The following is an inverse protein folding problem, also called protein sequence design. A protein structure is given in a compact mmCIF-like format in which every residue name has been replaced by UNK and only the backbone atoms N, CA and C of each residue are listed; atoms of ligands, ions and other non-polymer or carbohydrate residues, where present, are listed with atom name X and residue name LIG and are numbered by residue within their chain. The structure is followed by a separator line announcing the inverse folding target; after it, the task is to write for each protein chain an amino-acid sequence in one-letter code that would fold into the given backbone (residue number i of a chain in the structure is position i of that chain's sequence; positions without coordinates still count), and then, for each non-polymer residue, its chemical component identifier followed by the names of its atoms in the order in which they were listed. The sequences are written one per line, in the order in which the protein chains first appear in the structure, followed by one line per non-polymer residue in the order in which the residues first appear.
data_IF_494185955048
#
_entry.id   IF_494185955048
#
_cell.length_a   1.000
_cell.length_b   1.000
_cell.length_c   1.000
_cell.angle_alpha   90.00
_cell.angle_beta   90.00
_cell.angle_gamma   90.00
#
_symmetry.space_group_name_H-M   'P 1'
#
loop_
_entity.id
_entity.type
_entity.pdbx_description
1 polymer ?
#
# COMPACT_ATOMS: atom_id res chain seq x y z
N UNK A 1 -6.08 -12.21 31.95
CA UNK A 1 -6.66 -13.08 30.74
C UNK A 1 -6.27 -11.85 29.47
N UNK A 2 -5.84 -12.43 28.26
CA UNK A 2 -5.04 -12.00 27.05
C UNK A 2 -6.63 -12.37 26.02
N UNK A 3 -7.17 -11.57 25.58
CA UNK A 3 -7.92 -11.90 24.56
C UNK A 3 -7.29 -13.20 23.75
N UNK A 4 -8.14 -14.05 23.14
CA UNK A 4 -7.71 -15.05 21.81
C UNK A 4 -7.50 -14.27 20.93
N UNK A 5 -6.11 -14.33 20.55
CA UNK A 5 -5.39 -13.81 18.97
C UNK A 5 -6.40 -14.95 17.68
N UNK A 6 -7.33 -14.88 18.20
CA UNK A 6 -8.44 -15.51 16.82
C UNK A 6 -9.32 -14.78 16.42
N UNK A 7 -9.12 -13.46 16.45
CA UNK A 7 -10.36 -12.81 15.38
C UNK A 7 -9.73 -11.51 15.03
N UNK A 8 -8.43 -11.51 14.35
CA UNK A 8 -8.01 -10.34 13.13
C UNK A 8 -8.85 -11.16 12.15
N UNK A 9 -10.33 -11.22 12.24
CA UNK A 9 -11.30 -11.33 10.96
C UNK A 9 -10.48 -10.47 9.84
N UNK A 10 -10.77 -11.30 8.64
CA UNK A 10 -10.53 -11.49 6.85
C UNK A 10 -10.80 -9.82 6.86
N UNK A 11 -10.19 -8.35 7.56
CA UNK A 11 -9.88 -7.48 6.84
C UNK A 11 -9.67 -7.72 5.44
N UNK A 12 -10.56 -7.30 4.37
CA UNK A 12 -10.04 -7.71 3.21
C UNK A 12 -8.91 -6.46 3.29
N UNK A 13 -7.76 -6.62 2.97
CA UNK A 13 -6.46 -5.92 3.19
C UNK A 13 -6.82 -4.97 1.89
N UNK A 14 -7.61 -3.61 1.98
CA UNK A 14 -8.38 -2.72 0.66
C UNK A 14 -6.79 -2.65 -0.17
N UNK A 15 -5.68 -1.95 0.84
CA UNK A 15 -4.33 -1.17 0.31
C UNK A 15 -3.40 -2.98 0.43
N UNK A 16 -2.54 -3.25 -0.56
CA UNK A 16 -2.03 -3.94 -1.48
C UNK A 16 -0.57 -3.46 -0.84
N UNK A 17 0.67 -3.51 -0.60
CA UNK A 17 1.57 -2.78 -0.68
C UNK A 17 2.79 -3.90 -2.18
N UNK A 18 3.14 -2.81 -2.98
CA UNK A 18 3.67 -3.59 -4.16
C UNK A 18 5.21 -3.36 -4.41
N UNK A 19 5.58 -2.32 -3.31
CA UNK A 19 7.00 -2.27 -3.46
C UNK A 19 7.54 -1.74 -2.45
N UNK A 20 8.70 -1.81 -1.88
CA UNK A 20 9.12 -1.55 -0.55
C UNK A 20 11.04 -1.55 -1.01
N UNK A 21 11.46 -0.10 0.00
CA UNK A 21 12.86 -0.13 -0.02
C UNK A 21 13.45 0.74 1.16
N UNK A 22 14.34 0.33 1.32
CA UNK A 22 14.64 0.75 2.83
C UNK A 22 15.09 0.14 3.95
N UNK A 23 15.71 0.63 5.47
CA UNK A 23 15.52 0.36 6.19
C UNK A 23 15.15 1.06 7.59
N UNK A 24 15.81 2.28 7.29
CA UNK A 24 15.97 3.46 8.05
C UNK A 24 15.11 4.91 7.62
N UNK A 25 15.22 4.77 6.19
CA UNK A 25 14.58 5.89 5.35
C UNK A 25 13.41 4.80 4.44
N UNK A 26 12.16 4.68 4.89
CA UNK A 26 11.80 3.53 4.30
C UNK A 26 10.24 4.05 3.36
N UNK A 27 10.34 3.55 1.49
CA UNK A 27 9.61 4.41 0.75
C UNK A 27 8.74 2.64 0.27
N UNK A 28 7.96 2.97 0.27
CA UNK A 28 6.73 1.78 -0.06
C UNK A 28 5.79 2.46 -1.67
N UNK A 29 5.38 1.66 -2.52
CA UNK A 29 4.15 1.92 -2.90
C UNK A 29 2.90 1.17 -2.91
N UNK A 30 2.17 1.28 -2.31
CA UNK A 30 0.26 0.86 -1.81
C UNK A 30 -0.37 1.16 -3.17
N UNK A 31 -1.11 0.10 -3.20
CA UNK A 31 -2.28 0.04 -4.14
C UNK A 31 -3.87 0.10 -3.32
N UNK A 32 -4.45 0.89 -3.36
CA UNK A 32 -5.87 0.57 -3.70
C UNK A 32 -7.08 -0.06 -3.71
N UNK A 33 -7.10 -1.57 -3.87
CA UNK A 33 -7.70 -2.66 -4.38
C UNK A 33 -9.09 -2.15 -4.89
N UNK A 34 -9.62 -1.22 -4.27
CA UNK A 34 -11.27 -0.81 -4.62
C UNK A 34 -10.86 0.12 -6.11
N UNK A 35 -10.10 0.89 -5.74
CA UNK A 35 -9.85 1.91 -6.53
C UNK A 35 -8.97 2.13 -7.98
N UNK A 36 -8.20 1.34 -7.40
CA UNK A 36 -6.75 1.06 -8.36
C UNK A 36 -5.74 2.12 -8.14
N UNK A 37 -6.34 3.54 -7.35
CA UNK A 37 -5.59 4.27 -7.32
C UNK A 37 -3.86 3.67 -6.34
N UNK A 38 -2.74 4.39 -7.17
CA UNK A 38 -1.32 4.21 -6.50
C UNK A 38 -0.81 5.53 -5.68
N UNK A 39 -0.17 4.43 -4.44
CA UNK A 39 0.41 5.42 -3.61
C UNK A 39 1.72 5.29 -3.20
N UNK A 40 2.50 6.56 -3.20
CA UNK A 40 3.68 6.28 -2.30
C UNK A 40 3.47 6.97 -0.97
N UNK A 41 3.88 6.29 -0.15
CA UNK A 41 4.45 6.14 1.56
C UNK A 41 5.72 6.27 1.95
N UNK A 42 5.92 7.23 2.17
CA UNK A 42 7.80 7.42 2.89
C UNK A 42 7.83 8.02 4.13
N UNK A 43 8.65 7.08 4.50
CA UNK A 43 8.90 6.94 6.28
C UNK A 43 10.22 7.47 6.59
N UNK A 44 10.74 8.52 7.42
CA UNK A 44 12.17 8.56 7.91
C UNK A 44 11.98 9.09 9.39
N UNK A 45 12.68 8.54 9.51
CA UNK A 45 12.95 8.74 11.71
C UNK A 45 11.52 8.53 12.23
N UNK A 46 10.78 9.63 12.19
CA UNK A 46 9.63 10.18 13.46
C UNK A 46 8.16 10.28 12.68
N UNK A 47 8.83 10.72 11.00
CA UNK A 47 7.86 11.10 10.45
C UNK A 47 7.24 10.54 8.80
N UNK A 48 6.56 11.05 8.68
CA UNK A 48 5.89 9.99 6.81
C UNK A 48 4.87 10.63 6.30
N UNK A 49 4.68 10.14 5.54
CA UNK A 49 3.36 10.85 4.66
C UNK A 49 3.14 10.26 3.32
N UNK A 50 2.08 10.28 2.64
CA UNK A 50 1.64 9.11 1.71
C UNK A 50 1.09 10.31 0.53
N UNK A 51 1.18 9.89 -0.54
CA UNK A 51 0.53 10.94 -2.14
C UNK A 51 0.20 9.72 -2.89
N UNK A 52 -1.04 10.10 -3.27
CA UNK A 52 -1.23 9.60 -5.00
C UNK A 52 -0.04 10.10 -5.78
N UNK A 53 0.06 8.98 -6.76
CA UNK A 53 0.96 8.86 -7.73
C UNK A 53 0.29 9.51 -8.76
N UNK A 54 0.65 10.35 -9.42
CA UNK A 54 -0.22 10.74 -10.70
C UNK A 54 0.60 10.03 -12.04
N UNK A 55 -0.36 10.51 -13.48
CA UNK A 55 0.05 10.22 -14.25
C UNK A 55 0.43 11.38 -15.46
N UNK A 56 0.87 11.36 -16.22
CA UNK A 56 1.06 12.62 -17.17
C UNK A 56 0.05 13.78 -17.26
N UNK A 57 -1.58 13.22 -17.18
CA UNK A 57 -2.49 14.34 -17.13
C UNK A 57 -2.48 15.07 -15.71
N UNK A 58 -1.83 14.58 -14.42
CA UNK A 58 -1.83 14.56 -13.01
C UNK A 58 -2.92 14.29 -12.11
N UNK A 59 -3.66 12.59 -13.41
CA UNK A 59 -4.71 12.26 -12.18
C UNK A 59 -4.17 10.79 -11.52
N UNK A 60 -4.94 10.87 -10.85
CA UNK A 60 -4.49 9.21 -9.61
C UNK A 60 -3.79 8.52 -11.27
N UNK A 61 -2.76 7.59 -10.75
CA UNK A 61 -2.41 7.03 -11.27
C UNK A 61 -2.84 5.49 -11.05
N UNK A 62 -3.57 4.74 -12.12
CA UNK A 62 -4.15 3.24 -11.72
C UNK A 62 -3.37 2.13 -11.81
N UNK A 63 -3.45 1.18 -11.28
CA UNK A 63 -2.58 -0.34 -11.36
C UNK A 63 -3.42 -1.05 -12.16
N UNK A 64 -2.90 -2.11 -12.84
CA UNK A 64 -3.28 -3.24 -13.54
C UNK A 64 -4.03 -4.13 -12.50
N UNK A 65 -5.32 -4.07 -11.68
CA UNK A 65 -5.47 -5.04 -11.04
C UNK A 65 -5.46 -6.63 -11.31
N UNK A 66 -5.31 -6.79 -12.20
CA UNK A 66 -4.94 -7.83 -12.74
C UNK A 66 -3.92 -8.80 -12.59
N UNK A 67 -2.59 -8.31 -11.69
CA UNK A 67 -1.47 -8.24 -11.48
C UNK A 67 -1.02 -8.14 -9.86
N UNK A 68 -2.24 -7.41 -8.91
CA UNK A 68 -1.97 -7.72 -7.99
C UNK A 68 -2.06 -9.54 -7.20
N UNK A 69 -1.38 -9.78 -6.44
CA UNK A 69 -0.96 -10.84 -5.94
C UNK A 69 -0.41 -11.99 -7.06
N UNK A 70 0.86 -11.82 -7.19
CA UNK A 70 1.69 -12.91 -7.99
C UNK A 70 2.04 -14.13 -6.91
N UNK A 71 0.86 -14.63 -7.39
CA UNK A 71 0.74 -16.00 -7.07
C UNK A 71 1.48 -17.04 -8.02
N UNK A 72 2.53 -17.39 -8.74
CA UNK A 72 3.69 -18.17 -8.90
C UNK A 72 4.47 -18.53 -8.16
#
# INVERSE_FOLDING_TARGET
MQPPKKEAEKMDERFEKIYTQGKLNIMEIWVDKETGVQYVYHFAGYAGGMSPLLDVDGKPLLADLSKLNGAE
#
